data_IF_750062670864
#
_entry.id   IF_750062670864
#
_cell.length_a   1.000
_cell.length_b   1.000
_cell.length_c   1.000
_cell.angle_alpha   90.00
_cell.angle_beta   90.00
_cell.angle_gamma   90.00
#
_symmetry.space_group_name_H-M   'P 1'
#
loop_
_entity.id
_entity.type
_entity.pdbx_description
1 polymer ?
#
# COMPACT_ATOMS: atom_id res chain seq x y z
N UNK A 1 -4.02 -2.13 22.48
CA UNK A 1 -4.40 -3.15 21.54
C UNK A 1 -4.44 -3.42 20.04
N UNK A 2 -3.53 -3.71 19.28
CA UNK A 2 -3.63 -3.46 17.65
C UNK A 2 -4.57 -3.98 17.34
N UNK A 3 -5.60 -3.50 16.37
CA UNK A 3 -7.01 -4.28 15.64
C UNK A 3 -6.75 -4.27 13.67
N UNK A 4 -6.76 -5.13 13.28
CA UNK A 4 -6.36 -4.48 11.66
C UNK A 4 -8.42 -5.53 11.49
N UNK A 5 -8.45 -4.94 10.36
CA UNK A 5 -9.55 -4.66 9.76
C UNK A 5 -10.37 -4.56 8.56
N UNK A 6 -10.82 -4.65 7.92
CA UNK A 6 -10.72 -4.63 6.28
C UNK A 6 -11.55 -3.01 6.54
N UNK A 7 -10.90 -2.45 5.47
CA UNK A 7 -11.19 -0.65 5.04
C UNK A 7 -13.26 -0.96 4.60
N UNK A 8 -13.76 0.03 4.95
CA UNK A 8 -15.01 0.18 4.35
C UNK A 8 -14.86 1.51 3.45
N UNK A 9 -15.79 1.97 3.01
CA UNK A 9 -16.46 3.19 2.28
C UNK A 9 -15.82 4.40 3.31
N UNK A 10 -16.44 4.50 4.51
CA UNK A 10 -16.15 5.80 5.29
C UNK A 10 -14.05 6.11 5.52
N UNK A 11 -13.58 4.69 4.95
CA UNK A 11 -11.98 5.06 5.31
C UNK A 11 -11.54 5.72 4.31
N UNK A 12 -12.23 5.90 3.33
CA UNK A 12 -11.45 5.94 1.93
C UNK A 12 -10.32 7.88 1.89
N UNK A 13 -11.00 8.29 2.89
CA UNK A 13 -10.43 9.74 3.00
C UNK A 13 -9.23 9.50 3.80
N UNK A 14 -9.19 8.55 4.96
CA UNK A 14 -7.63 8.14 5.50
C UNK A 14 -6.91 7.05 4.22
N UNK A 15 -7.71 6.82 3.59
CA UNK A 15 -6.56 5.77 2.60
C UNK A 15 -5.97 6.29 1.43
N UNK A 16 -6.38 8.07 1.07
CA UNK A 16 -6.41 8.69 0.42
C UNK A 16 -4.97 9.33 0.31
N UNK A 17 -4.88 9.62 2.10
CA UNK A 17 -3.70 10.28 2.67
C UNK A 17 -2.95 9.58 3.18
N UNK A 18 -3.09 8.30 3.30
CA UNK A 18 -2.41 7.17 3.31
C UNK A 18 -1.29 6.79 2.30
N UNK A 19 -2.36 6.97 1.30
CA UNK A 19 -1.30 6.72 -0.55
C UNK A 19 -0.47 8.02 -0.78
N UNK A 20 -1.10 9.23 -0.20
CA UNK A 20 -0.63 10.21 -0.97
C UNK A 20 0.88 10.35 -0.20
N UNK A 21 0.93 10.32 1.53
CA UNK A 21 1.72 10.31 1.95
C UNK A 21 2.94 8.95 2.00
N UNK A 22 2.06 7.77 1.07
CA UNK A 22 3.58 7.05 0.78
C UNK A 22 4.47 7.41 -0.60
N UNK A 23 3.85 8.20 -1.43
CA UNK A 23 4.87 8.66 -2.41
C UNK A 23 5.43 9.70 -1.81
N UNK A 24 5.74 10.07 -0.71
CA UNK A 24 6.35 10.90 -0.25
C UNK A 24 6.16 12.85 -1.27
N UNK A 25 5.26 12.88 -1.33
CA UNK A 25 4.67 14.26 -2.03
C UNK A 25 4.70 15.55 -1.22
N UNK A 26 5.63 16.26 -1.76
CA UNK A 26 5.83 17.35 -1.00
C UNK A 26 5.60 18.45 -0.85
N UNK A 27 4.97 18.53 -2.57
CA UNK A 27 3.90 19.65 -2.74
C UNK A 27 2.59 19.56 -2.34
N UNK A 28 2.33 21.18 -1.34
CA UNK A 28 1.32 21.46 -1.05
C UNK A 28 0.02 21.97 -1.82
N UNK A 29 0.83 22.40 -2.97
CA UNK A 29 -0.13 23.02 -4.22
C UNK A 29 -1.07 22.29 -4.83
N UNK A 30 -0.23 21.04 -4.87
CA UNK A 30 -1.19 19.70 -5.60
C UNK A 30 -1.78 18.92 -5.00
N UNK A 31 -1.59 19.05 -3.20
CA UNK A 31 -2.24 17.92 -2.43
C UNK A 31 -3.79 18.16 -2.45
N UNK A 32 -4.57 18.95 -2.56
CA UNK A 32 -5.93 19.02 -3.17
C UNK A 32 -6.34 18.65 -3.76
N UNK A 33 -5.94 18.17 -5.18
CA UNK A 33 -6.21 17.81 -6.58
C UNK A 33 -5.54 16.21 -6.50
N UNK A 34 -4.68 15.89 -5.97
CA UNK A 34 -4.18 14.21 -5.57
C UNK A 34 -5.62 13.70 -4.44
N UNK A 35 -5.75 14.29 -3.04
CA UNK A 35 -6.60 13.74 -2.63
C UNK A 35 -8.06 13.85 -2.96
N UNK A 36 -8.21 14.73 -3.60
CA UNK A 36 -10.17 14.38 -5.28
C UNK A 36 -9.72 13.25 -5.49
N UNK A 37 -8.96 12.97 -6.26
CA UNK A 37 -8.71 12.12 -7.84
C UNK A 37 -8.45 10.48 -6.59
N UNK A 38 -7.35 10.55 -5.57
CA UNK A 38 -7.52 9.63 -5.10
C UNK A 38 -8.65 8.93 -4.16
N UNK A 39 -9.40 9.79 -3.86
CA UNK A 39 -10.79 9.39 -3.31
C UNK A 39 -11.57 8.38 -4.07
N UNK A 40 -11.90 9.54 -5.13
CA UNK A 40 -12.59 8.93 -6.57
C UNK A 40 -12.07 7.13 -7.18
N UNK A 41 -10.85 7.33 -6.95
CA UNK A 41 -10.40 5.84 -7.31
C UNK A 41 -10.50 5.07 -6.28
N UNK A 42 -10.35 5.29 -4.84
CA UNK A 42 -10.29 4.71 -3.80
C UNK A 42 -11.85 4.18 -3.56
N UNK A 43 -12.97 4.43 -3.77
CA UNK A 43 -13.98 4.75 -3.89
C UNK A 43 -14.76 3.26 -4.60
N UNK A 44 -13.77 2.91 -5.82
CA UNK A 44 -14.25 2.26 -7.14
C UNK A 44 -13.57 0.86 -6.36
N UNK A 45 -14.60 -0.31 -7.07
CA UNK A 45 -14.29 -1.42 -6.63
C UNK A 45 -13.50 -2.44 -7.13
N UNK A 46 -12.79 -1.81 -8.07
CA UNK A 46 -12.16 -2.43 -9.29
C UNK A 46 -11.21 -2.10 -9.65
N UNK A 47 -10.30 -0.99 -8.55
CA UNK A 47 -9.20 -0.55 -8.99
C UNK A 47 -7.96 -1.04 -8.37
N UNK A 48 -7.06 -0.78 -8.33
CA UNK A 48 -5.81 -1.31 -7.49
C UNK A 48 -5.51 -0.68 -5.95
N UNK A 49 -6.22 0.49 -6.25
CA UNK A 49 -6.15 1.02 -4.71
C UNK A 49 -7.87 1.15 -3.98
N UNK A 50 -8.41 0.40 -4.13
CA UNK A 50 -9.80 0.34 -3.68
C UNK A 50 -9.94 0.15 -2.53
N UNK A 51 -11.02 0.52 -1.42
CA UNK A 51 -11.07 0.06 -0.17
C UNK A 51 -10.67 -1.04 0.05
N UNK A 52 -11.65 -2.05 -1.33
CA UNK A 52 -11.55 -3.04 -1.17
C UNK A 52 -10.27 -4.39 -0.51
N UNK A 53 -9.32 -3.54 -1.66
CA UNK A 53 -7.69 -3.88 -1.56
C UNK A 53 -7.01 -3.73 0.26
N UNK A 54 -8.10 -2.90 0.83
CA UNK A 54 -7.35 -1.99 2.16
C UNK A 54 -7.66 -2.79 3.25
N UNK A 55 -6.76 -2.53 4.12
CA UNK A 55 -7.02 -2.93 5.40
C UNK A 55 -6.32 -1.77 6.43
N UNK A 56 -7.04 -1.75 7.47
CA UNK A 56 -6.96 -0.62 8.57
C UNK A 56 -6.13 -1.04 9.74
N UNK A 57 -5.44 -0.62 10.49
CA UNK A 57 -4.98 -1.09 11.61
C UNK A 57 -5.27 0.00 12.20
N UNK A 58 -6.26 0.02 13.80
CA UNK A 58 -6.92 0.59 14.46
C UNK A 58 -6.19 0.43 15.86
N UNK A 59 -6.09 1.13 16.94
CA UNK A 59 -5.09 0.51 17.99
C UNK A 59 -6.63 1.61 19.23
N UNK A 60 -6.41 0.86 20.61
CA UNK A 60 -7.32 1.48 21.35
C UNK A 60 -7.18 2.73 21.82
N UNK A 61 -8.77 3.58 21.17
CA UNK A 61 -8.54 5.55 21.65
C UNK A 61 -8.89 5.48 23.01
N UNK A 62 -8.70 6.71 23.27
CA UNK A 62 -9.08 7.28 24.85
C UNK A 62 -10.45 6.93 25.10
N UNK A 63 -11.13 6.86 26.23
CA UNK A 63 -12.38 6.15 26.66
C UNK A 63 -13.34 6.30 26.00
N UNK A 64 -13.37 7.76 25.23
CA UNK A 64 -14.27 8.88 24.53
C UNK A 64 -14.80 8.02 22.95
N UNK A 65 -14.36 7.38 21.97
CA UNK A 65 -14.22 7.12 20.75
C UNK A 65 -14.91 5.34 20.65
N UNK A 66 -16.25 5.44 20.50
CA UNK A 66 -16.97 4.05 20.09
C UNK A 66 -16.00 3.64 18.88
N UNK A 67 -14.61 3.04 18.79
CA UNK A 67 -14.42 2.52 17.60
C UNK A 67 -12.92 3.16 18.21
N UNK A 68 -11.89 2.28 17.14
CA UNK A 68 -10.30 2.68 17.55
C UNK A 68 -9.90 3.56 17.07
N UNK A 69 -9.03 4.02 17.05
CA UNK A 69 -8.32 5.22 16.30
C UNK A 69 -7.47 4.74 15.32
N UNK A 70 -7.45 5.31 14.00
CA UNK A 70 -6.71 4.83 12.13
C UNK A 70 -5.48 5.12 12.99
N UNK A 71 -4.83 3.80 13.07
CA UNK A 71 -3.28 4.24 13.36
C UNK A 71 -2.32 3.70 12.02
N UNK A 72 -2.64 2.78 10.69
CA UNK A 72 -2.21 2.96 10.07
C UNK A 72 -3.50 2.10 9.11
N UNK A 73 -2.70 1.97 7.52
CA UNK A 73 -3.30 1.26 6.48
C UNK A 73 -2.43 0.91 5.39
N UNK A 74 -2.65 -0.51 4.60
CA UNK A 74 -2.16 -1.10 3.72
C UNK A 74 -2.91 -1.46 2.75
N UNK A 75 -2.46 -1.55 1.92
CA UNK A 75 -3.14 -1.89 0.72
C UNK A 75 -2.32 -3.11 -0.10
N UNK A 76 -3.27 -3.76 -0.58
CA UNK A 76 -2.63 -5.70 -1.11
C UNK A 76 -3.42 -6.16 -1.55
N UNK A 77 -2.74 -6.50 -2.65
CA UNK A 77 -3.39 -7.01 -3.72
C UNK A 77 -3.08 -8.44 -4.35
N UNK A 78 -3.71 -9.64 -5.20
CA UNK A 78 -3.33 -10.65 -5.61
C UNK A 78 -2.78 -10.14 -6.75
N UNK A 79 -1.55 -10.99 -7.17
CA UNK A 79 -0.85 -10.41 -8.26
C UNK A 79 -1.65 -11.18 -9.57
N UNK A 80 -2.21 -11.94 -9.71
CA UNK A 80 -3.61 -12.32 -10.70
C UNK A 80 -3.97 -10.99 -11.32
N UNK A 81 -4.38 -10.35 -10.06
CA UNK A 81 -5.77 -9.23 -10.82
C UNK A 81 -4.75 -8.23 -10.90
N UNK A 82 -3.44 -7.82 -10.40
CA UNK A 82 -2.75 -6.39 -10.07
C UNK A 82 -2.63 -5.54 -11.82
N UNK A 83 -2.22 -6.23 -12.46
CA UNK A 83 -2.54 -5.57 -13.93
C UNK A 83 -3.82 -5.17 -14.83
N UNK A 84 -4.85 -5.88 -14.31
CA UNK A 84 -5.92 -5.69 -14.42
C UNK A 84 -6.70 -4.18 -13.75
N UNK A 85 -6.74 -4.31 -12.61
CA UNK A 85 -7.03 -3.48 -11.36
C UNK A 85 -6.14 -2.41 -11.22
N UNK A 86 -4.85 -1.90 -12.05
CA UNK A 86 -4.13 -1.22 -12.35
C UNK A 86 -4.39 -0.46 -13.52
N UNK A 87 -4.46 -1.12 -14.35
CA UNK A 87 -4.67 -0.57 -15.93
C UNK A 87 -6.43 -0.06 -16.09
N UNK A 88 -7.39 -0.29 -14.91
CA UNK A 88 -8.25 0.70 -14.63
C UNK A 88 -8.39 1.69 -13.97
N UNK A 89 -7.47 1.84 -13.27
CA UNK A 89 -7.02 2.84 -12.31
C UNK A 89 -6.15 4.21 -12.76
N UNK A 90 -5.36 3.80 -13.76
CA UNK A 90 -3.75 4.66 -14.66
C UNK A 90 -4.81 5.92 -15.14
N UNK A 91 -5.59 5.83 -15.95
CA UNK A 91 -6.21 6.75 -16.52
C UNK A 91 -6.57 7.56 -16.06
N UNK A 92 -6.92 7.92 -14.67
CA UNK A 92 -7.61 8.62 -13.96
C UNK A 92 -6.25 9.67 -13.19
N UNK A 93 -5.44 8.65 -13.10
CA UNK A 93 -4.22 9.52 -12.01
C UNK A 93 -3.26 9.86 -12.79
N UNK A 94 -3.03 9.42 -13.92
CA UNK A 94 -2.09 9.36 -15.12
C UNK A 94 -1.82 11.14 -15.20
N UNK A 95 -2.17 12.19 -15.23
CA UNK A 95 -2.28 13.76 -15.17
C UNK A 95 -1.47 13.66 -13.97
N UNK A 96 -1.88 13.49 -13.07
CA UNK A 96 -0.94 13.31 -11.77
C UNK A 96 0.28 13.15 -11.42
N UNK A 97 0.46 11.79 -12.18
CA UNK A 97 1.63 11.01 -11.87
C UNK A 97 2.33 12.05 -12.89
N UNK A 98 2.29 12.16 -14.39
CA UNK A 98 2.47 12.79 -14.80
C UNK A 98 3.77 14.15 -14.39
N UNK A 99 3.00 14.98 -13.71
CA UNK A 99 3.47 16.24 -12.90
C UNK A 99 4.58 15.58 -12.22
N UNK A 100 4.16 14.94 -11.15
CA UNK A 100 4.72 14.02 -9.65
C UNK A 100 6.28 14.22 -10.39
N UNK A 101 6.23 12.95 -11.02
CA UNK A 101 7.00 11.97 -11.33
C UNK A 101 7.58 11.96 -13.43
N UNK A 102 7.04 12.71 -13.58
CA UNK A 102 7.48 12.88 -15.29
C UNK A 102 6.67 11.66 -16.13
N UNK A 103 6.96 11.47 -17.14
CA UNK A 103 6.29 10.38 -18.35
C UNK A 103 7.15 9.15 -18.43
N UNK A 104 6.84 8.59 -17.25
CA UNK A 104 7.21 7.22 -17.17
C UNK A 104 6.19 5.94 -16.79
N UNK A 105 5.03 6.09 -16.41
CA UNK A 105 4.00 4.95 -16.91
C UNK A 105 3.80 3.74 -17.87
N UNK A 106 4.12 4.46 -18.43
CA UNK A 106 3.64 3.67 -19.88
C UNK A 106 4.92 2.71 -19.87
N UNK A 107 6.29 2.88 -19.27
CA UNK A 107 7.72 2.34 -18.98
C UNK A 107 7.55 1.25 -17.87
N UNK A 108 6.66 1.42 -16.70
CA UNK A 108 7.07 0.88 -15.64
C UNK A 108 6.43 -0.58 -15.81
N UNK A 109 7.39 -1.01 -15.19
CA UNK A 109 7.69 -2.80 -14.31
C UNK A 109 6.64 -3.13 -13.73
N UNK A 110 6.12 -4.51 -14.26
CA UNK A 110 5.20 -4.40 -13.36
C UNK A 110 5.44 -5.43 -12.09
N UNK A 111 5.36 -4.53 -10.66
CA UNK A 111 5.84 -4.81 -9.47
C UNK A 111 5.04 -6.09 -8.85
N UNK A 112 3.92 -7.20 -9.44
CA UNK A 112 3.44 -7.99 -8.92
C UNK A 112 3.13 -8.92 -9.92
N UNK A 113 3.08 -10.36 -10.13
CA UNK A 113 2.75 -11.14 -10.98
C UNK A 113 2.03 -12.26 -10.25
N UNK A 114 1.39 -13.22 -11.57
CA UNK A 114 0.61 -14.17 -11.02
C UNK A 114 1.19 -15.33 -9.72
N UNK A 115 0.64 -15.18 -8.51
CA UNK A 115 1.31 -16.73 -7.58
C UNK A 115 1.76 -15.42 -6.53
N UNK A 116 2.12 -13.99 -6.57
CA UNK A 116 2.69 -13.46 -5.55
C UNK A 116 1.29 -12.71 -5.05
N UNK A 117 1.40 -12.36 -3.35
CA UNK A 117 0.73 -11.11 -2.82
C UNK A 117 0.96 -10.11 -3.07
N UNK A 118 0.90 -9.05 -3.64
CA UNK A 118 1.45 -7.92 -3.68
C UNK A 118 1.80 -6.48 -2.17
N UNK A 119 2.13 -6.13 -1.14
CA UNK A 119 1.92 -5.23 -1.11
C UNK A 119 2.23 -4.39 -1.46
N UNK A 120 1.50 -3.17 -2.00
CA UNK A 120 1.27 -1.84 -2.51
C UNK A 120 2.14 -0.77 -1.43
N UNK A 121 0.93 -0.14 -0.87
CA UNK A 121 0.88 0.80 0.17
C UNK A 121 1.06 0.11 1.53
N UNK A 122 1.91 0.96 2.38
CA UNK A 122 2.17 0.80 4.16
C UNK A 122 2.35 1.95 4.61
N UNK A 123 1.03 2.48 5.19
CA UNK A 123 1.38 4.41 5.50
C UNK A 123 1.09 3.65 7.73
N UNK A 124 2.03 4.20 8.10
CA UNK A 124 1.52 4.44 9.87
C UNK A 124 1.84 5.98 10.43
N UNK A 125 0.99 6.17 10.87
CA UNK A 125 0.75 7.34 11.32
C UNK A 125 1.83 8.08 12.50
N UNK A 126 2.19 9.50 12.41
CA UNK A 126 3.13 9.89 13.01
C UNK A 126 3.27 8.98 14.45
N UNK A 127 2.39 9.37 15.47
CA UNK A 127 2.25 9.08 16.60
C UNK A 127 2.21 7.58 16.95
N UNK A 128 2.16 6.79 16.03
CA UNK A 128 1.85 5.09 16.21
C UNK A 128 3.11 4.56 15.51
N UNK A 129 3.39 5.27 15.28
CA UNK A 129 5.18 4.69 14.58
C UNK A 129 5.89 3.74 15.55
N UNK A 130 6.58 2.63 15.10
CA UNK A 130 7.63 2.44 16.43
C UNK A 130 6.75 0.96 17.47
N UNK A 131 5.28 0.69 17.38
CA UNK A 131 4.09 0.34 18.63
C UNK A 131 4.16 -0.78 17.97
N UNK A 132 4.45 -1.47 16.70
CA UNK A 132 3.87 -3.04 15.65
C UNK A 132 2.93 -2.53 14.90
N UNK A 133 2.55 -1.51 14.81
CA UNK A 133 1.51 -1.30 13.77
C UNK A 133 1.72 -2.14 12.31
N UNK A 134 2.71 -1.35 11.57
CA UNK A 134 3.34 -1.87 10.89
C UNK A 134 3.74 -3.42 10.72
N UNK A 135 3.81 -3.84 11.58
CA UNK A 135 4.22 -5.80 11.70
C UNK A 135 2.48 -6.05 11.45
N UNK A 136 2.11 -5.99 12.75
CA UNK A 136 0.28 -6.59 12.77
C UNK A 136 -0.09 -6.22 10.80
N UNK A 137 -0.24 -5.19 10.11
CA UNK A 137 -0.41 -5.09 9.01
C UNK A 137 0.19 -5.88 7.69
N UNK A 138 1.52 -6.17 8.18
CA UNK A 138 2.13 -7.10 7.28
C UNK A 138 2.14 -8.58 7.75
N UNK A 139 2.02 -8.91 8.90
CA UNK A 139 1.53 -10.38 9.61
C UNK A 139 0.30 -10.64 8.73
N UNK A 140 -0.57 -9.73 8.83
CA UNK A 140 -1.84 -9.66 8.28
C UNK A 140 -2.06 -9.72 6.97
N UNK A 141 -0.52 -9.53 6.18
CA UNK A 141 -0.65 -9.74 4.67
C UNK A 141 -0.16 -11.26 4.45
N UNK A 142 0.56 -11.43 5.10
CA UNK A 142 0.81 -13.70 5.02
C UNK A 142 0.01 -13.83 5.36
N UNK A 143 -0.86 -13.82 6.90
CA UNK A 143 -2.24 -14.97 6.49
C UNK A 143 -3.65 -14.88 5.57
N UNK A 144 -3.50 -13.65 4.68
CA UNK A 144 -4.59 -13.39 3.42
C UNK A 144 -3.40 -14.34 2.31
N UNK A 145 -2.53 -13.89 2.04
CA UNK A 145 -2.01 -14.89 0.64
C UNK A 145 -1.98 -17.04 1.70
N UNK A 146 -1.58 -16.87 2.50
CA UNK A 146 -1.78 -18.22 3.25
C UNK A 146 -3.23 -18.87 3.12
N UNK A 147 -4.36 -17.92 3.39
CA UNK A 147 -5.76 -17.62 3.14
C UNK A 147 -5.88 -18.17 1.82
N UNK A 148 -5.53 -17.38 0.81
CA UNK A 148 -5.32 -17.84 -0.70
C UNK A 148 -4.86 -19.08 -1.14
N UNK A 149 -3.71 -20.07 -0.83
CA UNK A 149 -2.59 -20.71 -1.09
C UNK A 149 -1.63 -20.32 -1.50
N UNK A 150 -1.35 -18.57 -1.57
CA UNK A 150 -0.12 -17.83 -2.36
C UNK A 150 0.96 -18.36 -1.31
N UNK A 151 1.83 -18.89 -1.31
CA UNK A 151 3.24 -18.72 -1.03
C UNK A 151 4.27 -17.43 -0.75
N UNK A 152 4.46 -16.78 -1.70
CA UNK A 152 5.22 -15.47 -1.63
C UNK A 152 4.65 -14.22 -1.53
N UNK A 153 4.89 -13.36 -0.77
CA UNK A 153 4.57 -12.12 -0.12
C UNK A 153 5.86 -11.16 -0.82
N UNK A 154 5.12 -10.15 -1.48
CA UNK A 154 6.54 -9.49 -2.24
C UNK A 154 5.83 -8.09 -2.11
N UNK A 155 6.84 -6.87 -2.00
CA UNK A 155 6.68 -5.58 -1.68
C UNK A 155 7.30 -4.65 -2.74
N UNK A 156 7.58 -3.14 -3.15
CA UNK A 156 8.53 -2.55 -3.54
C UNK A 156 8.66 -2.08 -2.58
N UNK A 157 10.54 -1.44 -2.37
CA UNK A 157 10.67 -0.20 -1.55
C UNK A 157 11.90 0.52 -1.96
N UNK A 158 12.22 1.81 -1.87
CA UNK A 158 13.25 2.69 -2.61
C UNK A 158 14.05 2.40 -1.64
N UNK A 159 15.64 2.06 -1.82
CA UNK A 159 16.53 1.64 -1.74
C UNK A 159 17.37 2.08 -0.20
N UNK A 160 16.70 3.77 0.21
CA UNK A 160 17.01 4.54 1.00
C UNK A 160 16.21 4.64 2.61
N UNK A 161 14.49 3.72 2.30
CA UNK A 161 13.80 3.58 2.99
C UNK A 161 13.95 3.22 4.16
N UNK A 162 13.58 3.62 5.08
CA UNK A 162 14.17 2.95 6.68
C UNK A 162 13.47 1.83 6.92
N UNK A 163 12.09 1.94 6.12
CA UNK A 163 11.60 0.76 6.22
C UNK A 163 11.62 -0.58 5.99
N UNK A 164 12.66 -0.97 5.33
CA UNK A 164 13.56 -1.72 5.03
C UNK A 164 14.31 -2.71 6.26
N UNK A 165 14.47 -2.12 7.28
CA UNK A 165 14.67 -2.63 8.65
C UNK A 165 13.43 -3.67 9.19
N UNK A 166 11.99 -3.34 8.70
CA UNK A 166 11.12 -3.79 9.33
C UNK A 166 10.80 -4.99 8.50
N UNK A 167 10.56 -4.88 7.03
CA UNK A 167 10.83 -5.80 6.02
C UNK A 167 11.71 -6.93 6.50
N UNK A 168 13.11 -7.09 6.41
CA UNK A 168 14.00 -7.87 6.59
C UNK A 168 13.66 -8.49 8.38
N UNK A 169 13.17 -8.08 8.94
CA UNK A 169 13.01 -8.90 10.46
C UNK A 169 11.99 -9.50 10.15
N UNK A 170 10.65 -8.89 9.22
CA UNK A 170 9.64 -10.09 9.26
C UNK A 170 9.82 -10.98 7.84
N UNK A 171 11.02 -11.39 7.37
CA UNK A 171 11.77 -12.28 6.49
C UNK A 171 11.26 -11.81 5.45
N UNK A 172 11.16 -10.95 4.93
CA UNK A 172 11.17 -10.10 3.32
C UNK A 172 12.69 -9.84 3.03
N UNK A 173 13.45 -10.25 1.93
CA UNK A 173 15.20 -10.55 1.35
C UNK A 173 14.64 -9.88 -0.10
N UNK A 174 16.01 -9.08 -0.57
CA UNK A 174 15.84 -8.47 -1.91
C UNK A 174 15.98 -9.32 -3.15
N UNK A 175 15.19 -9.30 -3.90
CA UNK A 175 15.22 -9.98 -5.26
C UNK A 175 15.53 -9.20 -6.81
N UNK A 176 15.48 -8.39 -6.32
CA UNK A 176 16.08 -7.39 -7.95
C UNK A 176 15.41 -5.82 -7.98
N UNK A 177 15.79 -5.18 -8.40
CA UNK A 177 15.76 -3.75 -8.99
C UNK A 177 14.55 -3.86 -9.49
N UNK A 178 13.58 -2.81 -9.46
CA UNK A 178 12.73 -2.54 -10.90
C UNK A 178 12.85 -0.99 -10.96
N UNK A 179 12.21 -0.43 -11.93
CA UNK A 179 11.95 0.98 -12.29
C UNK A 179 10.28 1.36 -11.96
N UNK A 180 9.74 2.29 -11.53
CA UNK A 180 9.04 2.58 -11.08
C UNK A 180 8.69 3.79 -11.10
N UNK A 181 8.03 4.94 -12.29
CA UNK A 181 8.41 5.96 -12.67
C UNK A 181 9.69 6.93 -12.58
N UNK A 182 10.14 5.83 -13.14
CA UNK A 182 12.11 6.25 -13.36
C UNK A 182 12.85 6.43 -12.21
N UNK A 183 11.88 6.00 -11.04
CA UNK A 183 12.61 5.93 -9.68
C UNK A 183 13.15 4.29 -9.62
N UNK A 184 14.26 4.18 -8.96
CA UNK A 184 14.76 2.85 -8.70
C UNK A 184 14.52 2.28 -7.58
N UNK A 185 13.57 1.29 -7.33
CA UNK A 185 13.16 0.34 -6.32
C UNK A 185 13.87 -0.60 -6.49
N UNK A 186 13.68 -1.45 -4.86
CA UNK A 186 14.03 -3.21 -5.00
C UNK A 186 12.77 -3.49 -4.80
N UNK A 187 12.70 -4.70 -5.56
CA UNK A 187 11.55 -5.47 -4.79
C UNK A 187 11.98 -6.90 -4.06
N UNK A 188 11.52 -6.88 -3.21
CA UNK A 188 11.55 -7.60 -1.79
C UNK A 188 10.78 -9.10 -1.57
N UNK A 189 10.93 -10.01 -1.15
CA UNK A 189 10.16 -11.01 -1.44
C UNK A 189 10.21 -12.17 0.38
N UNK A 190 9.05 -12.44 0.80
CA UNK A 190 9.38 -13.11 1.89
C UNK A 190 8.46 -14.68 1.22
N UNK A 191 8.75 -15.33 1.66
CA UNK A 191 8.38 -17.00 1.22
C UNK A 191 7.66 -17.14 3.06
N UNK A 192 6.19 -18.41 2.56
CA UNK A 192 5.38 -18.57 3.64
C UNK A 192 4.95 -19.99 3.57
N UNK A 193 4.92 -20.74 4.23
CA UNK A 193 4.17 -21.96 4.63
C UNK A 193 2.66 -21.67 4.38
N UNK A 194 2.37 -22.54 3.33
CA UNK A 194 0.80 -22.15 2.45
C UNK A 194 0.40 -23.97 3.49
#
# INVERSE_FOLDING_TARGET
MIRIRRATIEDVAYIAEGIYHAFLLEDEGLYNQWIVTLKEVCEQADTHYSYRNTWIAEVDGERTVVGGVRAGMMIAVDGEHYREQRDKMYPQLKGLFDVAFGKGWDEMEDEAKAGEFYIDSLAVSLPYRNQGVGTALIEKAKEMAKEKGISVVTLAVEPENRAKRLYQRLGFAYQRRIEIFNEEYELHAAEIVV
#
